data_IF_383985373224
#
_entry.id   IF_383985373224
#
_cell.length_a   1.000
_cell.length_b   1.000
_cell.length_c   1.000
_cell.angle_alpha   90.00
_cell.angle_beta   90.00
_cell.angle_gamma   90.00
#
_symmetry.space_group_name_H-M   'P 1'
#
loop_
_entity.id
_entity.type
_entity.pdbx_description
1 polymer ?
#
# COMPACT_ATOMS: atom_id res chain seq x y z
N UNK A 1 -4.41 2.68 2.07
CA UNK A 1 -3.95 4.31 2.39
C UNK A 1 -1.88 3.96 2.42
N UNK A 2 -1.60 3.53 3.49
CA UNK A 2 -0.22 3.60 3.87
C UNK A 2 1.16 3.10 3.14
N UNK A 3 0.26 2.09 2.14
CA UNK A 3 0.77 1.12 0.59
C UNK A 3 0.84 2.36 0.12
N UNK A 4 0.44 3.10 -0.59
CA UNK A 4 0.64 4.15 -1.57
C UNK A 4 2.34 5.19 -1.45
N UNK A 5 2.50 4.90 -0.01
CA UNK A 5 3.36 5.92 0.04
C UNK A 5 4.43 5.10 0.04
N UNK A 6 4.43 3.99 -0.03
CA UNK A 6 5.83 2.82 0.14
C UNK A 6 5.76 1.99 -1.81
N UNK A 7 4.66 1.87 -2.18
CA UNK A 7 4.51 0.73 -3.45
C UNK A 7 5.39 1.25 -4.56
N UNK A 8 6.39 0.82 -5.51
CA UNK A 8 6.50 0.95 -6.84
C UNK A 8 6.47 0.19 -7.52
N UNK A 9 5.70 0.38 -9.02
CA UNK A 9 5.57 -0.64 -9.57
C UNK A 9 6.33 -0.16 -10.78
N UNK A 10 6.76 -1.49 -10.94
CA UNK A 10 7.53 -1.77 -12.19
C UNK A 10 7.12 -1.34 -13.73
N UNK A 11 7.83 -0.08 -14.07
CA UNK A 11 7.83 0.15 -15.49
C UNK A 11 6.60 1.46 -15.52
N UNK A 12 6.64 1.77 -16.96
CA UNK A 12 5.12 3.05 -17.26
C UNK A 12 3.71 2.62 -17.53
N UNK A 13 3.67 1.50 -17.67
CA UNK A 13 2.20 0.88 -17.82
C UNK A 13 1.46 0.35 -16.71
N UNK A 14 1.29 1.20 -15.43
CA UNK A 14 0.59 0.77 -15.05
C UNK A 14 -1.03 1.35 -15.11
N UNK A 15 -1.47 0.63 -16.15
CA UNK A 15 -3.58 0.72 -16.07
C UNK A 15 -3.77 1.39 -15.24
N UNK A 16 -4.81 1.88 -15.10
CA UNK A 16 -5.80 2.82 -13.83
C UNK A 16 -6.06 1.51 -12.61
N UNK A 17 -5.37 2.02 -11.56
CA UNK A 17 -5.14 0.82 -10.67
C UNK A 17 -6.76 0.40 -9.94
N UNK A 18 -7.01 -0.28 -9.40
CA UNK A 18 -8.45 -0.79 -9.05
C UNK A 18 -7.74 -0.05 -7.50
N UNK A 19 -9.19 0.76 -6.79
CA UNK A 19 -9.40 1.40 -5.57
C UNK A 19 -10.60 0.83 -5.19
N UNK A 20 -9.74 0.46 -3.84
CA UNK A 20 -11.54 0.46 -3.07
C UNK A 20 -12.36 1.27 -3.06
N UNK A 21 -13.56 0.63 -2.68
CA UNK A 21 -14.80 1.88 -2.80
C UNK A 21 -14.71 2.90 -1.45
N UNK A 22 -15.75 3.64 -1.06
CA UNK A 22 -15.98 4.28 0.04
C UNK A 22 -14.28 4.82 1.30
N UNK A 23 -14.35 4.71 2.07
CA UNK A 23 -13.43 5.44 2.94
C UNK A 23 -12.06 5.69 2.48
N UNK A 24 -11.60 4.18 2.22
CA UNK A 24 -10.27 4.23 1.51
C UNK A 24 -10.35 4.90 0.25
N UNK A 25 -11.34 5.37 -0.53
CA UNK A 25 -11.27 6.06 -1.85
C UNK A 25 -10.78 7.35 -1.72
N UNK A 26 -11.88 7.74 -0.44
CA UNK A 26 -11.69 9.40 0.11
C UNK A 26 -10.11 9.26 0.73
N UNK A 27 -9.74 8.99 1.69
CA UNK A 27 -8.62 8.93 1.90
C UNK A 27 -7.04 8.78 1.36
N UNK A 28 -7.56 8.26 0.07
CA UNK A 28 -6.22 7.73 -1.52
C UNK A 28 -6.12 9.27 -2.02
N UNK A 29 -7.85 9.96 -2.44
CA UNK A 29 -8.06 10.75 -3.19
C UNK A 29 -7.21 12.70 -2.11
N UNK A 30 -7.15 11.76 -0.64
CA UNK A 30 -7.17 13.48 0.55
C UNK A 30 -4.74 12.87 0.56
N UNK A 31 -4.84 11.78 0.03
CA UNK A 31 -3.20 11.32 0.20
C UNK A 31 -2.96 12.62 -1.13
N UNK A 32 -3.39 11.79 -2.57
CA UNK A 32 -2.48 12.75 -3.55
C UNK A 32 -3.19 14.07 -3.26
N UNK A 33 -4.08 14.54 -3.28
CA UNK A 33 -4.42 16.35 -3.11
C UNK A 33 -3.20 16.28 -2.01
N UNK A 34 -2.61 16.05 -0.87
CA UNK A 34 -1.47 16.19 -0.35
C UNK A 34 0.03 16.49 -0.72
N UNK A 35 0.02 15.33 -1.70
CA UNK A 35 1.04 15.11 -2.38
C UNK A 35 1.00 16.49 -3.39
N UNK A 36 0.06 16.89 -4.21
CA UNK A 36 -0.11 17.87 -5.18
C UNK A 36 0.25 19.34 -4.57
N UNK A 37 -0.31 19.51 -3.30
CA UNK A 37 -0.04 20.55 -2.41
C UNK A 37 2.12 20.73 -2.25
N UNK A 38 2.18 19.15 -1.44
CA UNK A 38 3.58 18.98 -1.27
C UNK A 38 4.68 19.35 -2.54
N UNK A 39 4.26 19.21 -3.64
CA UNK A 39 4.65 19.06 -5.10
C UNK A 39 5.18 20.18 -5.68
N UNK A 40 3.41 21.55 -5.49
CA UNK A 40 3.75 22.63 -5.54
C UNK A 40 4.81 23.95 -4.71
N UNK A 41 4.81 23.45 -3.33
CA UNK A 41 5.49 23.80 -2.29
C UNK A 41 7.27 23.42 -2.69
N UNK A 42 7.36 22.24 -2.76
CA UNK A 42 8.43 22.06 -3.20
C UNK A 42 9.16 22.31 -4.72
N UNK A 43 8.72 22.46 -5.51
CA UNK A 43 8.85 23.27 -6.98
C UNK A 43 9.14 24.88 -6.10
N UNK A 44 8.36 25.37 -5.91
CA UNK A 44 8.45 26.61 -5.54
C UNK A 44 9.98 27.26 -5.11
N UNK A 45 10.18 25.89 -3.85
CA UNK A 45 11.52 26.37 -3.43
C UNK A 45 12.80 25.79 -3.86
N UNK A 46 12.82 24.76 -5.24
CA UNK A 46 14.22 24.43 -6.67
C UNK A 46 14.40 23.24 -5.06
N UNK A 47 13.80 22.14 -4.32
CA UNK A 47 14.07 21.18 -3.73
C UNK A 47 14.07 20.05 -4.11
N UNK A 48 14.82 18.96 -3.90
CA UNK A 48 14.28 17.65 -4.10
C UNK A 48 12.80 17.23 -4.33
N UNK A 49 12.31 16.82 -5.54
CA UNK A 49 10.26 16.47 -5.31
C UNK A 49 10.10 14.69 -4.56
N UNK A 50 8.81 15.44 -3.69
CA UNK A 50 8.10 13.93 -3.13
C UNK A 50 8.00 12.88 -4.39
N UNK A 51 8.23 11.68 -4.20
CA UNK A 51 7.75 10.73 -5.11
C UNK A 51 6.33 10.50 -4.86
N UNK A 52 5.63 10.76 -6.57
CA UNK A 52 4.32 10.26 -6.60
C UNK A 52 3.70 9.01 -6.06
N UNK A 53 2.40 9.20 -5.24
CA UNK A 53 2.01 7.85 -4.33
C UNK A 53 1.23 6.72 -5.33
N UNK A 54 1.80 5.61 -5.28
CA UNK A 54 1.65 4.68 -6.18
C UNK A 54 0.45 3.89 -6.00
N UNK A 55 -0.83 3.69 -6.08
CA UNK A 55 -2.05 3.17 -5.57
C UNK A 55 -2.19 2.04 -6.24
N UNK A 56 -1.29 0.92 -6.86
CA UNK A 56 -1.23 -0.12 -7.53
C UNK A 56 -0.88 -1.13 -6.70
N UNK A 57 -0.75 -0.92 -5.60
CA UNK A 57 -0.95 -2.15 -4.33
C UNK A 57 -1.65 -1.90 -3.39
N UNK A 58 -2.52 -0.87 -3.54
CA UNK A 58 -3.77 -0.77 -2.44
C UNK A 58 -4.71 -1.55 -2.72
N UNK A 59 -5.50 -2.41 -3.86
CA UNK A 59 -6.47 -2.97 -3.99
C UNK A 59 -5.70 -4.32 -3.63
N UNK A 60 -4.67 -5.21 -3.87
CA UNK A 60 -3.65 -6.13 -3.07
C UNK A 60 -4.20 -6.09 -1.89
N UNK A 61 -3.44 -5.57 -1.04
CA UNK A 61 -3.23 -5.37 0.14
C UNK A 61 -4.51 -5.46 1.42
N UNK A 62 -5.62 -4.60 0.14
CA UNK A 62 -6.68 -4.33 1.12
C UNK A 62 -7.74 -6.16 1.10
N UNK A 63 -7.36 -6.82 -0.32
CA UNK A 63 -8.25 -7.92 -0.36
C UNK A 63 -7.83 -8.72 0.95
N UNK A 64 -6.46 -8.93 1.31
CA UNK A 64 -5.61 -9.61 1.95
C UNK A 64 -6.08 -8.96 3.45
N UNK A 65 -5.88 -8.09 3.66
CA UNK A 65 -6.47 -7.12 4.89
C UNK A 65 -7.95 -8.23 5.92
N UNK A 66 -8.74 -7.93 4.86
CA UNK A 66 -9.97 -8.72 4.44
C UNK A 66 -10.02 -10.34 4.98
N UNK A 67 -8.65 -10.93 4.74
CA UNK A 67 -8.73 -12.68 4.52
C UNK A 67 -8.48 -13.16 3.52
N UNK A 68 -8.51 -12.54 2.53
CA UNK A 68 -8.72 -13.40 1.47
C UNK A 68 -7.37 -14.25 0.86
N UNK A 69 -7.40 -15.66 0.57
CA UNK A 69 -6.49 -16.22 0.70
C UNK A 69 -5.67 -15.88 -0.78
N UNK A 70 -4.57 -15.93 -0.71
CA UNK A 70 -3.38 -15.33 -1.15
C UNK A 70 -3.76 -15.50 -2.97
N UNK A 71 -4.02 -16.87 -3.27
CA UNK A 71 -3.90 -17.58 -4.58
C UNK A 71 -5.08 -16.52 -5.35
N UNK A 72 -6.22 -16.02 -4.50
CA UNK A 72 -7.67 -15.29 -5.13
C UNK A 72 -7.55 -13.75 -5.10
N UNK A 73 -6.27 -13.18 -4.35
CA UNK A 73 -5.70 -12.23 -4.18
C UNK A 73 -4.99 -11.99 -5.42
N UNK A 74 -4.04 -13.03 -5.84
CA UNK A 74 -3.28 -13.26 -7.23
C UNK A 74 -4.02 -13.14 -8.53
N UNK A 75 -5.01 -13.97 -8.48
CA UNK A 75 -5.95 -14.28 -9.32
C UNK A 75 -6.58 -13.33 -10.12
N UNK A 76 -7.21 -12.05 -8.99
CA UNK A 76 -8.00 -11.15 -9.62
C UNK A 76 -7.50 -10.08 -10.01
N UNK A 77 -5.90 -9.88 -9.15
CA UNK A 77 -4.93 -8.87 -9.95
C UNK A 77 -4.07 -9.40 -11.89
N UNK A 78 -4.37 -10.79 -11.92
CA UNK A 78 -4.09 -10.95 -12.91
C UNK A 78 -5.42 -10.77 -13.95
N UNK A 79 -6.57 -11.31 -13.44
CA UNK A 79 -7.80 -10.85 -14.36
C UNK A 79 -7.97 -9.12 -14.53
N UNK A 80 -7.70 -8.38 -13.85
CA UNK A 80 -7.51 -6.74 -14.49
C UNK A 80 -6.02 -6.64 -14.87
N UNK A 81 -5.54 -7.09 -15.53
CA UNK A 81 -4.41 -6.57 -16.11
C UNK A 81 -3.00 -6.01 -15.42
N UNK A 82 -2.90 -6.55 -13.84
CA UNK A 82 -1.86 -5.83 -13.10
C UNK A 82 -1.27 -7.23 -12.30
N UNK A 83 -0.85 -7.96 -12.75
CA UNK A 83 -0.19 -9.53 -13.13
C UNK A 83 0.62 -8.70 -11.51
N UNK A 84 0.71 -9.69 -10.57
CA UNK A 84 2.08 -9.30 -9.17
C UNK A 84 1.98 -11.14 -8.93
N UNK A 85 3.69 -10.75 -8.68
CA UNK A 85 4.10 -12.00 -8.32
C UNK A 85 3.79 -12.40 -6.52
N UNK A 86 3.99 -13.20 -6.43
CA UNK A 86 3.41 -14.15 -5.11
C UNK A 86 4.94 -13.16 -4.19
N UNK A 87 6.16 -13.28 -5.12
CA UNK A 87 7.00 -13.22 -3.75
C UNK A 87 7.32 -11.26 -3.94
N UNK A 88 6.73 -10.67 -4.55
CA UNK A 88 6.94 -9.25 -4.86
C UNK A 88 5.66 -8.81 -3.68
N UNK A 89 4.76 -9.58 -3.57
CA UNK A 89 3.28 -9.23 -2.73
C UNK A 89 4.15 -9.37 -1.29
N UNK A 90 4.39 -10.69 -0.89
CA UNK A 90 4.81 -10.71 0.38
C UNK A 90 6.27 -9.38 0.98
N UNK A 91 7.01 -9.13 -0.20
CA UNK A 91 7.92 -8.14 -0.07
C UNK A 91 6.86 -6.94 0.09
N UNK A 92 6.06 -6.30 0.03
CA UNK A 92 5.60 -5.15 -0.17
C UNK A 92 4.65 -5.17 1.10
N UNK A 93 4.11 -6.46 1.77
CA UNK A 93 3.62 -6.71 2.22
C UNK A 93 4.24 -6.44 4.13
N UNK A 94 5.48 -6.69 3.29
CA UNK A 94 6.44 -6.44 5.15
C UNK A 94 6.90 -5.43 5.16
N UNK A 95 7.21 -4.57 4.10
CA UNK A 95 6.92 -2.94 4.07
C UNK A 95 6.15 -2.03 4.12
N UNK A 96 4.89 -2.63 4.23
CA UNK A 96 3.52 -2.08 4.62
C UNK A 96 3.79 -2.46 6.37
N UNK A 97 3.92 -3.28 6.79
CA UNK A 97 3.90 -4.05 8.09
C UNK A 97 5.11 -3.09 9.03
N UNK A 98 5.79 -2.99 8.39
CA UNK A 98 7.76 -2.01 9.09
C UNK A 98 7.00 -0.51 9.38
N UNK A 99 6.17 -0.04 8.41
CA UNK A 99 5.61 1.62 8.35
C UNK A 99 4.20 1.49 9.18
N UNK A 100 3.25 0.09 9.24
CA UNK A 100 2.42 0.83 10.41
C UNK A 100 3.01 0.11 12.03
N UNK A 101 3.89 -0.23 12.00
CA UNK A 101 4.62 -0.91 12.94
C UNK A 101 5.57 0.25 13.62
N UNK A 102 5.84 0.96 12.82
CA UNK A 102 6.46 2.44 13.17
C UNK A 102 5.28 3.26 14.05
N UNK A 103 3.74 3.48 13.00
CA UNK A 103 3.04 4.08 13.02
C UNK A 103 2.21 3.75 14.50
N UNK A 104 1.76 2.31 14.79
CA UNK A 104 1.52 1.54 16.13
C UNK A 104 2.37 1.82 17.63
N UNK A 105 3.92 2.89 17.14
CA UNK A 105 4.75 3.10 18.19
C UNK A 105 4.75 4.99 18.42
N UNK A 106 4.20 5.51 17.38
CA UNK A 106 3.79 7.14 17.02
C UNK A 106 3.88 8.39 18.44
N UNK A 107 2.60 7.34 19.04
CA UNK A 107 1.78 7.68 20.24
C UNK A 107 0.74 8.88 19.69
N UNK A 108 0.29 8.55 18.05
CA UNK A 108 -0.71 9.72 17.87
C UNK A 108 -1.76 8.69 17.55
N UNK A 109 -3.53 9.19 17.18
CA UNK A 109 -4.53 8.62 17.52
C UNK A 109 -4.51 7.30 15.80
N UNK A 110 -3.34 7.53 15.02
CA UNK A 110 -3.63 6.26 14.13
C UNK A 110 -3.08 5.30 14.84
N UNK A 111 -2.28 5.20 16.04
CA UNK A 111 -1.43 4.12 16.49
C UNK A 111 -2.36 2.63 17.04
N UNK A 112 -3.56 3.01 17.56
CA UNK A 112 -4.54 1.87 17.47
C UNK A 112 -5.09 1.37 16.26
N UNK A 113 -5.47 2.20 15.32
CA UNK A 113 -5.63 1.65 13.69
C UNK A 113 -4.58 0.82 12.96
N UNK A 114 -3.38 1.42 13.10
CA UNK A 114 -1.96 0.64 12.61
C UNK A 114 -1.60 -0.47 13.25
N UNK A 115 -2.20 -1.10 14.72
CA UNK A 115 -2.17 -1.95 15.34
C UNK A 115 -3.39 -3.47 14.84
N UNK A 116 -4.26 -3.01 14.23
CA UNK A 116 -5.03 -3.53 14.05
C UNK A 116 -4.87 -4.09 12.60
N UNK A 117 -4.54 -3.39 11.84
CA UNK A 117 -3.82 -3.29 10.38
C UNK A 117 -2.88 -4.49 9.99
N UNK A 118 -1.57 -4.16 11.34
CA UNK A 118 -0.17 -5.15 11.47
C UNK A 118 -0.98 -6.64 11.85
N UNK A 119 -2.32 -6.74 12.81
CA UNK A 119 -2.62 -8.22 12.81
C UNK A 119 -3.58 -8.66 11.59
N UNK A 120 -4.14 -7.97 10.85
CA UNK A 120 -5.20 -8.37 9.89
C UNK A 120 -3.70 -8.61 8.39
N UNK A 121 -2.95 -7.77 8.46
CA UNK A 121 -1.92 -8.27 7.38
C UNK A 121 -1.23 -9.30 7.77
N UNK A 122 -0.84 -9.65 8.85
CA UNK A 122 0.28 -10.51 9.37
C UNK A 122 -0.04 -11.96 9.34
N UNK A 123 -0.34 -12.80 8.59
CA UNK A 123 -1.31 -14.15 8.24
C UNK A 123 -0.57 -14.92 7.42
N UNK A 124 -0.54 -16.30 7.29
CA UNK A 124 0.17 -17.34 6.28
C UNK A 124 1.69 -16.97 6.04
N UNK A 125 1.86 -16.82 4.47
CA UNK A 125 3.03 -16.49 3.76
C UNK A 125 3.58 -15.30 4.65
N UNK A 126 2.76 -14.30 4.83
CA UNK A 126 3.77 -12.71 5.19
C UNK A 126 3.70 -13.34 6.80
N UNK A 127 3.41 -13.75 7.08
CA UNK A 127 3.80 -14.34 8.71
C UNK A 127 4.91 -15.12 8.88
N UNK A 128 4.93 -16.39 7.88
CA UNK A 128 6.57 -16.90 8.07
C UNK A 128 7.69 -16.54 6.83
N UNK A 129 8.73 -16.35 7.39
CA UNK A 129 9.33 -16.50 6.12
C UNK A 129 9.46 -17.84 5.73
N UNK A 130 9.57 -17.99 4.28
CA UNK A 130 10.01 -19.13 3.51
C UNK A 130 11.19 -19.49 4.19
N UNK A 131 11.82 -20.61 4.03
CA UNK A 131 13.25 -21.34 4.30
C UNK A 131 14.38 -20.64 3.34
N UNK A 132 14.61 -20.26 4.13
CA UNK A 132 15.94 -19.24 3.15
C UNK A 132 16.63 -20.11 2.78
#
# INVERSE_FOLDING_TARGET
VVSVVLYESRGNEAGSPRIPDGPVREALAATVTRWVELEGAESARGVAMTREPDLGFCWPVYRWARGEPLDRVLSALLEIGQPLAAGDFVRWCRQVLDLLDQLAKSGTPVAAAARKAVQAIRRGVVAHPGPG
#
